data_IF_288048729256
#
_entry.id   IF_288048729256
#
_cell.length_a   1.000
_cell.length_b   1.000
_cell.length_c   1.000
_cell.angle_alpha   90.00
_cell.angle_beta   90.00
_cell.angle_gamma   90.00
#
_symmetry.space_group_name_H-M   'P 1'
#
loop_
_entity.id
_entity.type
_entity.pdbx_description
1 polymer ?
#
# COMPACT_ATOMS: atom_id res chain seq x y z
N UNK A 1 3.85 18.15 -2.69
CA UNK A 1 3.65 16.50 -2.06
C UNK A 1 2.39 16.23 -3.11
N UNK A 2 2.76 14.79 -4.07
CA UNK A 2 2.25 14.47 -5.13
C UNK A 2 1.19 13.62 -4.65
N UNK A 3 1.64 12.73 -3.60
CA UNK A 3 0.33 11.79 -3.26
C UNK A 3 0.51 11.06 -1.78
N UNK A 4 -0.93 10.81 -1.16
CA UNK A 4 -1.11 11.05 0.05
C UNK A 4 -1.65 9.53 0.10
N UNK A 5 -1.12 8.60 0.75
CA UNK A 5 -2.21 7.70 1.10
C UNK A 5 -2.34 7.38 2.65
N UNK A 6 -3.93 7.37 2.75
CA UNK A 6 -4.16 7.45 4.41
C UNK A 6 -4.78 5.90 4.43
N UNK A 7 -4.62 5.37 5.69
CA UNK A 7 -5.79 3.84 5.88
C UNK A 7 -5.98 3.10 4.93
N UNK A 8 -5.16 2.93 3.83
CA UNK A 8 -5.70 1.86 2.50
C UNK A 8 -5.40 0.96 3.31
N UNK A 9 -6.73 -0.24 3.12
CA UNK A 9 -7.23 -1.24 3.62
C UNK A 9 -8.09 -2.11 2.98
N UNK A 10 -7.47 -3.54 2.30
CA UNK A 10 -7.96 -4.32 0.91
C UNK A 10 -8.32 -5.63 1.76
N UNK A 11 -9.11 -6.14 1.34
CA UNK A 11 -9.43 -7.75 1.48
C UNK A 11 -9.52 -8.48 0.32
N UNK A 12 -9.28 -10.15 0.14
CA UNK A 12 -9.57 -10.94 -0.81
C UNK A 12 -9.94 -12.06 -0.43
N UNK A 13 -10.52 -13.01 -0.52
CA UNK A 13 -10.99 -14.14 -0.65
C UNK A 13 -10.72 -14.08 1.08
N UNK A 14 -11.95 -13.18 1.22
CA UNK A 14 -12.19 -12.59 3.17
C UNK A 14 -11.09 -12.94 3.79
N UNK A 15 -9.90 -12.86 3.49
CA UNK A 15 -8.90 -12.43 3.85
C UNK A 15 -8.26 -10.74 4.32
N UNK A 16 -8.03 -9.69 4.68
CA UNK A 16 -7.66 -8.49 4.85
C UNK A 16 -5.96 -8.63 4.69
N UNK A 17 -5.77 -8.32 3.46
CA UNK A 17 -4.14 -8.03 2.90
C UNK A 17 -3.40 -6.75 3.27
N UNK A 18 -3.77 -6.12 3.16
CA UNK A 18 -3.70 -4.49 3.75
C UNK A 18 -4.73 -4.12 4.57
N UNK A 19 -4.24 -3.86 5.89
CA UNK A 19 -4.12 -3.18 7.18
C UNK A 19 -3.77 -1.69 7.19
N UNK A 20 -4.56 -0.97 6.59
CA UNK A 20 -4.41 0.67 7.22
C UNK A 20 -2.95 1.39 7.15
N UNK A 21 -2.42 0.94 5.63
CA UNK A 21 -1.55 1.65 5.54
C UNK A 21 -1.26 3.00 4.99
N UNK A 22 -0.36 3.61 5.51
CA UNK A 22 -0.27 5.16 5.30
C UNK A 22 0.47 5.39 5.18
N UNK A 23 1.18 6.77 3.75
CA UNK A 23 2.59 6.66 3.33
C UNK A 23 1.74 8.01 2.11
N UNK A 24 3.33 8.85 2.15
CA UNK A 24 3.19 10.04 1.37
C UNK A 24 4.47 9.94 0.28
N UNK A 25 4.27 10.65 -0.96
CA UNK A 25 4.97 10.41 -1.91
C UNK A 25 5.45 11.76 -2.19
N UNK A 26 6.33 12.14 -2.09
CA UNK A 26 7.37 13.35 -2.54
C UNK A 26 7.80 13.32 -3.75
N UNK A 27 7.67 14.51 -4.53
CA UNK A 27 8.34 14.51 -5.99
C UNK A 27 9.65 14.49 -6.19
N UNK A 28 10.47 13.50 -7.07
CA UNK A 28 11.62 12.45 -7.08
C UNK A 28 11.80 11.64 -5.93
N UNK A 29 10.89 11.33 -5.84
CA UNK A 29 11.12 10.29 -4.80
C UNK A 29 10.62 9.02 -5.10
N UNK A 30 11.52 7.69 -5.23
CA UNK A 30 11.60 6.26 -6.20
C UNK A 30 10.57 5.64 -4.47
N UNK A 31 9.45 4.63 -4.15
CA UNK A 31 9.64 4.27 -3.17
C UNK A 31 8.54 2.72 -3.83
N UNK A 32 9.27 1.80 -2.92
CA UNK A 32 8.97 0.17 -2.99
C UNK A 32 8.21 0.33 -2.20
N UNK A 33 7.35 -0.86 -2.56
CA UNK A 33 6.36 -1.74 -1.55
C UNK A 33 6.82 -3.13 -2.08
N UNK A 34 7.29 -3.51 -1.19
CA UNK A 34 8.36 -4.95 -0.77
C UNK A 34 7.14 -5.82 0.07
N UNK A 35 7.56 -7.22 -0.33
CA UNK A 35 6.56 -8.51 0.92
C UNK A 35 6.36 -9.45 0.19
N UNK A 36 5.88 -10.35 0.60
CA UNK A 36 5.80 -11.81 -0.21
C UNK A 36 4.34 -11.61 -1.01
N UNK A 37 4.46 -12.77 -2.00
CA UNK A 37 3.32 -12.87 -2.79
C UNK A 37 1.78 -12.82 -1.98
N UNK A 38 0.52 -12.01 -2.81
CA UNK A 38 -0.14 -12.15 -2.09
C UNK A 38 -0.55 -10.71 -0.75
N UNK A 39 0.60 -10.21 -0.37
CA UNK A 39 0.74 -9.13 0.22
C UNK A 39 0.08 -8.00 0.15
N UNK A 40 -1.08 -7.61 -0.89
CA UNK A 40 -1.37 -6.76 -1.35
C UNK A 40 -0.23 -5.86 -2.15
N UNK A 41 0.53 -5.97 -2.57
CA UNK A 41 1.58 -5.01 -3.35
C UNK A 41 1.24 -4.22 -4.87
N UNK A 42 -0.01 -5.10 -5.67
CA UNK A 42 -0.39 -5.11 -7.03
C UNK A 42 -1.72 -4.97 -6.92
N UNK A 43 -1.97 -4.92 -5.76
CA UNK A 43 -3.90 -4.93 -5.41
C UNK A 43 -4.12 -4.00 -4.48
#
# INVERSE_FOLDING_TARGET
MILKVKDLSKSYGGKKIVKGLSFSVREGQVVGLLGPNGAGKTT
#
